data_IF_484990356713
#
_entry.id   IF_484990356713
#
_cell.length_a   1.000
_cell.length_b   1.000
_cell.length_c   1.000
_cell.angle_alpha   90.00
_cell.angle_beta   90.00
_cell.angle_gamma   90.00
#
_symmetry.space_group_name_H-M   'P 1'
#
loop_
_entity.id
_entity.type
_entity.pdbx_description
1 polymer ?
#
# COMPACT_ATOMS: atom_id res chain seq x y z
N UNK A 1 6.21 36.28 -6.57
CA UNK A 1 5.41 35.81 -7.59
C UNK A 1 5.97 34.57 -8.57
N UNK A 2 5.00 33.75 -9.06
CA UNK A 2 4.81 32.68 -10.04
C UNK A 2 5.97 33.38 -10.92
N UNK A 3 6.91 33.03 -11.52
CA UNK A 3 7.83 33.10 -12.50
C UNK A 3 6.93 32.52 -13.72
N UNK A 4 6.55 33.56 -14.77
CA UNK A 4 5.47 33.09 -16.49
C UNK A 4 6.88 31.42 -16.96
N UNK A 5 7.97 30.95 -16.39
CA UNK A 5 8.56 30.12 -16.36
C UNK A 5 8.51 28.67 -15.77
N UNK A 6 7.74 28.89 -14.27
CA UNK A 6 7.89 27.83 -13.09
C UNK A 6 7.31 26.23 -13.84
N UNK A 7 7.84 25.12 -14.03
CA UNK A 7 7.69 24.25 -14.55
C UNK A 7 7.19 22.94 -13.51
N UNK A 8 6.39 22.70 -13.22
CA UNK A 8 6.00 21.74 -12.04
C UNK A 8 5.86 20.42 -12.65
N UNK A 9 6.25 19.02 -12.21
CA UNK A 9 6.13 18.16 -12.85
C UNK A 9 5.86 17.03 -11.53
N UNK A 10 4.38 16.24 -11.86
CA UNK A 10 3.95 15.22 -10.44
C UNK A 10 4.14 13.96 -11.49
N UNK A 11 4.91 13.10 -10.01
CA UNK A 11 4.12 11.56 -10.71
C UNK A 11 3.70 11.33 -9.61
N UNK A 12 2.53 10.46 -9.70
CA UNK A 12 1.71 9.56 -8.93
C UNK A 12 1.83 8.14 -9.46
N UNK A 13 2.34 7.29 -7.95
CA UNK A 13 2.34 5.96 -7.71
C UNK A 13 1.17 5.27 -7.59
N UNK A 14 0.56 4.75 -8.42
CA UNK A 14 -1.21 3.96 -8.58
C UNK A 14 -0.61 2.25 -9.14
N UNK A 15 -1.40 1.79 -8.04
CA UNK A 15 -1.43 0.26 -8.11
C UNK A 15 -2.07 -0.36 -9.84
N UNK A 16 -3.07 0.52 -10.43
CA UNK A 16 -3.30 0.11 -11.52
C UNK A 16 -2.55 0.62 -12.68
N UNK A 17 -1.76 2.27 -12.81
CA UNK A 17 -0.87 3.00 -13.44
C UNK A 17 -0.22 3.80 -12.64
N UNK A 18 0.71 4.46 -12.69
CA UNK A 18 1.72 5.85 -12.89
C UNK A 18 1.01 6.36 -13.89
N UNK A 19 1.16 7.46 -13.01
CA UNK A 19 0.34 9.07 -13.76
C UNK A 19 1.52 10.16 -13.75
N UNK A 20 2.09 10.81 -15.06
CA UNK A 20 3.02 11.69 -15.02
C UNK A 20 1.77 13.15 -15.58
N UNK A 21 2.20 13.81 -14.70
CA UNK A 21 1.47 15.31 -15.41
C UNK A 21 3.00 16.41 -15.04
N UNK A 22 2.77 17.35 -16.16
CA UNK A 22 3.30 18.42 -16.07
C UNK A 22 2.60 19.39 -16.09
N UNK A 23 2.91 21.24 -15.50
CA UNK A 23 1.91 22.05 -15.83
C UNK A 23 2.42 23.03 -15.25
N UNK A 24 1.89 24.34 -15.39
CA UNK A 24 2.04 25.19 -14.30
C UNK A 24 1.25 25.94 -13.56
N UNK A 25 1.71 26.75 -12.80
CA UNK A 25 0.41 26.94 -11.57
C UNK A 25 0.51 28.91 -11.98
N UNK A 26 -0.81 29.44 -12.83
CA UNK A 26 -1.30 30.73 -13.17
C UNK A 26 -1.69 31.65 -12.29
N UNK A 27 -1.82 32.79 -12.41
CA UNK A 27 -1.71 33.69 -11.88
C UNK A 27 -3.08 33.92 -10.90
N UNK A 28 -4.38 33.61 -11.62
CA UNK A 28 -5.19 33.26 -11.66
C UNK A 28 -5.77 32.01 -10.64
N UNK A 29 -4.07 31.24 -10.23
CA UNK A 29 -4.78 29.73 -9.52
C UNK A 29 -5.36 28.76 -10.12
N UNK A 30 -5.06 28.94 -11.68
CA UNK A 30 -5.77 27.81 -12.35
C UNK A 30 -4.23 26.91 -12.90
N UNK A 31 -4.54 26.16 -13.16
CA UNK A 31 -3.08 24.82 -13.43
C UNK A 31 -3.38 24.79 -15.09
N UNK A 32 -2.33 25.38 -15.76
CA UNK A 32 -2.12 24.93 -17.26
C UNK A 32 -1.40 23.39 -17.80
N UNK A 33 -2.17 22.63 -18.25
CA UNK A 33 -1.56 21.20 -18.46
C UNK A 33 -0.72 21.11 -19.52
N UNK A 34 0.81 20.78 -19.34
CA UNK A 34 2.11 21.13 -20.74
C UNK A 34 1.66 19.74 -21.10
N UNK A 35 1.77 19.05 -20.57
CA UNK A 35 2.07 17.28 -21.01
C UNK A 35 1.49 16.52 -19.97
N UNK A 36 1.13 15.23 -20.11
CA UNK A 36 0.61 14.42 -18.88
C UNK A 36 1.01 12.67 -19.99
N UNK A 37 1.85 11.91 -19.07
CA UNK A 37 1.41 10.29 -19.38
C UNK A 37 0.55 9.54 -18.47
N UNK A 38 0.69 7.98 -19.05
CA UNK A 38 0.31 7.41 -17.71
C UNK A 38 0.76 5.98 -18.65
N UNK A 39 1.40 4.96 -17.60
CA UNK A 39 1.51 3.96 -18.12
C UNK A 39 1.30 2.68 -16.76
N UNK A 40 0.49 1.61 -17.83
CA UNK A 40 0.59 0.38 -16.66
C UNK A 40 1.20 -0.42 -15.37
N UNK A 41 1.04 -0.21 -14.58
CA UNK A 41 1.45 -0.98 -12.85
C UNK A 41 1.44 -1.67 -12.27
N UNK A 42 0.64 -2.62 -13.03
CA UNK A 42 -0.05 -3.67 -12.17
C UNK A 42 1.21 -5.01 -11.83
N UNK A 43 1.89 -4.84 -12.61
CA UNK A 43 2.99 -5.72 -12.63
C UNK A 43 4.52 -5.31 -11.51
N UNK A 44 4.62 -4.39 -11.18
CA UNK A 44 5.62 -3.71 -10.34
C UNK A 44 5.40 -2.69 -9.19
N UNK A 45 3.96 -2.19 -9.28
CA UNK A 45 3.12 -1.49 -7.93
C UNK A 45 2.15 -2.32 -7.36
N UNK A 46 2.53 -2.97 -6.38
CA UNK A 46 1.47 -3.67 -5.34
C UNK A 46 0.62 -2.80 -4.11
N UNK A 47 -0.17 -2.67 -3.84
CA UNK A 47 -1.28 -1.65 -2.44
C UNK A 47 -0.44 -1.02 -2.17
N UNK A 48 0.00 -0.02 -3.43
CA UNK A 48 0.52 1.59 -3.01
C UNK A 48 2.36 1.35 -3.14
N UNK A 49 2.86 0.32 -3.07
CA UNK A 49 4.15 -0.05 -2.63
C UNK A 49 4.98 -0.33 -3.62
N UNK A 50 6.14 0.08 -4.32
CA UNK A 50 6.92 -0.35 -5.21
C UNK A 50 7.47 -2.08 -4.69
N UNK A 51 7.15 -2.95 -6.11
CA UNK A 51 7.52 -4.52 -5.63
C UNK A 51 8.71 -4.75 -6.47
N UNK A 52 8.84 -4.12 -7.97
CA UNK A 52 10.06 -4.53 -8.71
C UNK A 52 10.15 -3.05 -8.80
N UNK A 53 12.08 -2.38 -8.58
CA UNK A 53 12.65 -1.49 -8.50
C UNK A 53 12.77 -1.74 -10.36
N UNK A 54 13.64 -2.67 -10.87
CA UNK A 54 13.77 -2.67 -12.51
C UNK A 54 12.63 -1.88 -13.12
N UNK A 55 11.25 -2.39 -12.76
CA UNK A 55 10.43 -2.07 -13.59
C UNK A 55 10.00 -0.95 -13.11
N UNK A 56 10.57 -0.46 -12.21
CA UNK A 56 9.66 1.31 -11.83
C UNK A 56 10.66 2.19 -12.66
N UNK A 57 11.75 1.79 -12.44
CA UNK A 57 12.65 2.62 -12.69
C UNK A 57 12.69 3.09 -14.13
N UNK A 58 12.40 1.70 -14.61
CA UNK A 58 12.15 1.86 -16.42
C UNK A 58 11.12 2.69 -16.88
N UNK A 59 9.51 2.76 -16.52
CA UNK A 59 8.47 3.26 -16.03
C UNK A 59 8.84 4.78 -15.68
N UNK A 60 9.71 4.99 -14.79
CA UNK A 60 9.97 6.73 -14.70
C UNK A 60 10.90 7.00 -15.53
N UNK A 61 11.66 6.15 -16.47
CA UNK A 61 12.58 6.49 -17.78
C UNK A 61 11.81 7.10 -18.62
N UNK A 62 10.67 6.27 -19.36
CA UNK A 62 9.79 5.87 -20.43
C UNK A 62 8.88 7.59 -19.99
N UNK A 63 8.75 7.40 -18.94
CA UNK A 63 7.24 8.70 -18.48
C UNK A 63 8.06 10.40 -18.34
N UNK A 64 9.61 10.07 -17.74
CA UNK A 64 10.24 11.38 -18.11
C UNK A 64 10.46 11.18 -19.62
N UNK A 65 11.09 10.62 -20.61
CA UNK A 65 10.98 11.14 -21.93
C UNK A 65 10.26 11.55 -22.28
N UNK A 66 8.68 10.72 -22.33
CA UNK A 66 7.70 11.18 -22.99
C UNK A 66 7.31 12.48 -22.71
N UNK A 67 7.20 12.85 -21.06
CA UNK A 67 6.93 14.77 -21.16
C UNK A 67 8.35 15.43 -22.07
N UNK A 68 9.30 15.11 -21.86
CA UNK A 68 9.78 16.03 -22.15
C UNK A 68 9.83 16.24 -24.13
N UNK A 69 9.80 15.51 -23.99
CA UNK A 69 9.54 15.07 -25.66
C UNK A 69 8.01 16.14 -26.39
N UNK A 70 7.08 15.86 -25.41
CA UNK A 70 5.87 16.72 -25.61
C UNK A 70 5.77 18.10 -25.16
N UNK A 71 7.03 18.57 -24.17
CA UNK A 71 6.98 19.82 -24.10
C UNK A 71 8.41 20.30 -24.33
N UNK A 72 9.19 19.99 -25.09
CA UNK A 72 10.58 20.08 -25.65
C UNK A 72 10.92 20.77 -24.67
N UNK A 73 11.24 20.41 -23.06
CA UNK A 73 11.53 20.89 -21.95
C UNK A 73 12.17 19.97 -21.30
N UNK A 74 13.39 20.16 -20.77
CA UNK A 74 14.24 18.83 -19.61
C UNK A 74 13.50 18.71 -18.66
N UNK A 75 13.17 17.60 -17.78
CA UNK A 75 12.92 17.73 -16.24
C UNK A 75 14.10 17.22 -15.86
N UNK A 76 14.15 18.28 -14.70
CA UNK A 76 15.66 17.46 -13.52
C UNK A 76 15.04 16.95 -12.20
N UNK A 77 13.86 17.17 -11.70
CA UNK A 77 13.70 17.09 -11.04
C UNK A 77 11.69 17.19 -10.72
N UNK A 78 11.15 16.38 -9.92
CA UNK A 78 9.89 15.92 -9.97
C UNK A 78 9.01 15.95 -8.37
N UNK A 79 7.87 16.22 -8.43
CA UNK A 79 7.22 16.16 -7.40
C UNK A 79 6.41 14.36 -7.12
N UNK A 80 6.58 13.78 -6.30
CA UNK A 80 6.02 12.28 -6.51
C UNK A 80 5.26 11.94 -5.42
N UNK A 81 4.03 11.26 -5.24
CA UNK A 81 3.23 11.05 -4.16
C UNK A 81 3.24 9.79 -3.83
N UNK A 82 3.72 10.29 -2.08
CA UNK A 82 3.98 9.04 -1.17
C UNK A 82 2.15 8.25 -0.79
N UNK A 83 2.28 6.81 -0.93
CA UNK A 83 0.90 6.52 -0.22
C UNK A 83 1.05 4.80 -0.12
N UNK A 84 0.11 4.12 0.15
CA UNK A 84 0.21 2.70 -0.14
C UNK A 84 -0.18 2.44 1.40
N UNK A 85 0.14 0.60 1.69
CA UNK A 85 -0.51 0.17 2.23
C UNK A 85 0.94 0.05 3.74
N UNK A 86 0.00 -0.16 4.89
CA UNK A 86 1.03 0.50 6.19
C UNK A 86 1.03 1.88 6.85
N UNK A 87 0.56 2.88 5.65
CA UNK A 87 0.40 4.24 6.05
C UNK A 87 -0.42 4.26 7.23
N UNK A 88 -0.27 5.06 8.23
CA UNK A 88 -1.58 5.25 9.21
C UNK A 88 -0.51 6.24 10.28
N UNK A 89 -1.69 7.23 11.08
CA UNK A 89 -1.49 8.52 12.20
C UNK A 89 -1.07 7.33 13.31
N UNK A 90 -0.06 7.91 14.09
CA UNK A 90 0.27 7.55 15.23
C UNK A 90 0.31 8.35 16.01
N UNK A 91 -0.55 9.06 17.32
CA UNK A 91 -0.55 10.05 17.99
C UNK A 91 0.50 9.86 19.06
N UNK A 92 1.43 10.94 19.40
CA UNK A 92 2.43 11.26 20.37
C UNK A 92 2.87 12.25 20.85
N UNK A 93 2.90 12.61 22.15
CA UNK A 93 3.36 13.90 23.04
C UNK A 93 4.95 13.99 23.46
N UNK A 94 4.89 15.40 23.29
CA UNK A 94 6.16 15.75 23.89
C UNK A 94 6.27 16.78 25.46
N UNK A 95 6.53 16.58 26.22
CA UNK A 95 6.80 17.18 27.60
C UNK A 95 7.86 18.27 27.75
N UNK A 96 7.69 19.18 28.37
CA UNK A 96 8.69 20.21 28.82
C UNK A 96 8.01 20.82 29.91
N UNK A 97 9.07 20.60 30.83
CA UNK A 97 8.97 21.49 32.08
C UNK A 97 10.00 22.62 32.36
N UNK A 98 9.71 23.36 33.41
CA UNK A 98 10.47 24.56 33.21
C UNK A 98 10.75 25.04 34.94
N UNK A 99 11.71 25.87 35.14
CA UNK A 99 11.68 26.27 36.64
C UNK A 99 11.62 27.09 37.32
N UNK A 100 10.46 28.16 36.30
CA UNK A 100 10.00 28.49 36.76
C UNK A 100 9.04 29.10 35.38
N UNK A 101 8.15 29.80 35.45
CA UNK A 101 7.18 30.82 34.12
C UNK A 101 8.09 31.09 33.20
N UNK A 102 8.20 30.95 32.00
CA UNK A 102 9.07 31.14 31.06
C UNK A 102 8.07 31.36 29.67
N UNK A 103 8.13 32.88 28.70
CA UNK A 103 7.47 33.14 27.44
C UNK A 103 7.52 31.77 26.72
N UNK A 104 7.00 31.08 26.09
CA UNK A 104 6.73 30.22 25.31
C UNK A 104 7.37 30.53 23.83
N UNK A 105 8.63 29.87 23.31
CA UNK A 105 9.43 31.00 21.72
C UNK A 105 9.14 29.70 21.14
N UNK A 106 9.17 30.12 19.27
CA UNK A 106 8.90 29.49 18.21
C UNK A 106 10.18 28.14 18.61
N UNK A 107 11.08 28.69 19.14
CA UNK A 107 12.34 27.69 18.74
C UNK A 107 12.15 26.86 19.78
N UNK A 108 11.63 26.81 20.82
CA UNK A 108 11.11 25.51 21.66
C UNK A 108 9.99 24.76 21.19
N UNK A 109 9.07 25.35 20.60
CA UNK A 109 7.82 24.48 19.95
C UNK A 109 8.92 23.34 18.29
N UNK A 110 9.63 24.26 17.85
CA UNK A 110 10.37 24.00 16.66
C UNK A 110 11.31 22.79 17.44
N UNK A 111 11.86 23.18 18.57
CA UNK A 111 12.87 22.01 18.89
C UNK A 111 11.78 20.62 19.75
N UNK A 112 10.73 21.02 20.01
CA UNK A 112 9.34 19.79 20.28
C UNK A 112 9.04 19.04 19.28
N UNK A 113 9.14 19.91 18.17
CA UNK A 113 8.34 19.11 16.83
C UNK A 113 9.77 18.27 16.43
N UNK A 114 11.17 18.96 16.41
CA UNK A 114 12.31 17.69 16.16
C UNK A 114 12.33 16.45 16.82
N UNK A 115 12.21 16.77 18.42
CA UNK A 115 12.20 15.55 19.23
C UNK A 115 11.06 14.70 19.13
N UNK A 116 10.04 14.98 18.77
CA UNK A 116 9.17 14.10 17.80
C UNK A 116 9.38 13.66 17.06
N UNK A 117 9.50 13.69 16.02
CA UNK A 117 10.29 13.41 14.71
C UNK A 117 11.58 12.52 15.28
N UNK A 118 11.97 12.59 15.92
CA UNK A 118 13.23 11.95 16.22
C UNK A 118 13.08 10.42 17.61
N UNK A 119 11.58 10.85 17.85
CA UNK A 119 11.05 9.60 17.72
C UNK A 119 10.62 8.43 17.99
N UNK A 120 10.82 8.13 16.34
CA UNK A 120 10.21 7.30 15.47
C UNK A 120 10.71 5.91 15.63
N UNK A 121 9.85 4.75 15.67
CA UNK A 121 10.00 3.48 15.66
C UNK A 121 11.29 3.19 15.18
N UNK A 122 12.29 1.95 15.44
CA UNK A 122 13.22 1.44 14.00
C UNK A 122 12.77 0.88 12.66
N UNK A 123 11.50 0.23 12.93
CA UNK A 123 11.00 0.35 11.37
C UNK A 123 9.89 0.66 11.11
N UNK A 124 9.97 2.12 11.51
CA UNK A 124 8.58 3.08 10.74
C UNK A 124 9.45 4.28 10.47
N UNK A 125 9.44 5.11 9.15
CA UNK A 125 9.60 6.21 9.30
C UNK A 125 8.23 7.08 9.50
N UNK A 126 8.56 8.51 10.32
CA UNK A 126 7.42 9.51 10.12
C UNK A 126 7.46 10.57 9.02
N UNK A 127 6.99 10.23 7.70
CA UNK A 127 6.62 10.95 6.68
C UNK A 127 6.20 12.43 7.37
N UNK A 128 4.89 12.63 8.00
CA UNK A 128 4.95 14.51 8.74
C UNK A 128 4.59 13.85 9.64
N UNK A 129 4.72 15.23 10.80
CA UNK A 129 4.12 15.38 11.74
C UNK A 129 3.46 16.77 11.87
N UNK A 130 2.14 16.63 12.22
CA UNK A 130 0.94 17.31 12.09
C UNK A 130 0.75 17.85 13.61
N UNK A 131 1.32 18.78 14.07
CA UNK A 131 0.38 19.21 15.66
C UNK A 131 -0.87 19.58 15.85
N UNK A 132 -1.40 18.97 16.72
CA UNK A 132 -2.74 18.98 17.20
C UNK A 132 -3.08 19.91 18.66
N UNK A 133 -2.72 20.14 19.21
CA UNK A 133 -2.85 21.20 20.27
C UNK A 133 -1.30 21.12 21.37
N UNK A 134 -1.36 22.53 22.05
CA UNK A 134 -0.55 22.46 22.71
C UNK A 134 -1.23 22.51 24.86
N UNK A 135 -0.39 22.06 25.60
CA UNK A 135 -1.40 22.10 26.68
C UNK A 135 -0.43 22.90 27.30
N UNK A 136 -0.32 23.92 28.22
CA UNK A 136 -0.11 24.85 29.09
C UNK A 136 -0.71 25.17 30.65
N UNK A 137 -0.73 24.13 31.00
CA UNK A 137 -0.98 24.03 32.68
C UNK A 137 -2.50 23.46 32.13
N UNK A 138 -3.70 23.99 32.91
CA UNK A 138 -4.95 23.96 32.30
C UNK A 138 -5.22 24.62 30.98
N UNK A 139 -4.73 25.31 30.09
CA UNK A 139 -5.44 26.01 29.56
C UNK A 139 -4.59 24.98 27.82
N UNK A 140 -5.13 25.04 27.18
CA UNK A 140 -5.37 24.31 25.27
C UNK A 140 -5.35 25.36 24.15
N UNK A 141 -4.25 25.09 23.39
CA UNK A 141 -4.41 26.64 22.64
C UNK A 141 -3.46 25.39 20.79
N UNK A 142 -3.86 26.14 20.21
CA UNK A 142 -2.85 25.49 18.67
C UNK A 142 -1.85 26.70 18.64
N UNK A 143 -1.76 27.40 19.09
CA UNK A 143 -0.70 28.71 19.02
C UNK A 143 -0.13 28.98 20.19
N UNK A 144 0.70 28.68 20.88
CA UNK A 144 1.31 28.47 22.38
C UNK A 144 1.97 29.74 22.52
N UNK A 145 2.80 30.06 21.37
CA UNK A 145 4.06 31.15 20.90
C UNK A 145 3.44 32.16 21.90
N UNK A 146 4.22 33.49 22.85
CA UNK A 146 3.95 34.06 23.29
C UNK A 146 3.32 34.01 24.97
N UNK A 147 2.67 32.71 25.17
CA UNK A 147 2.18 32.37 26.20
C UNK A 147 3.25 32.03 27.45
N UNK A 148 2.84 32.91 28.53
CA UNK A 148 3.50 32.54 29.95
C UNK A 148 3.11 31.57 30.52
N UNK A 149 4.00 29.94 30.55
CA UNK A 149 4.14 28.80 31.28
C UNK A 149 5.29 28.10 31.87
N UNK A 150 5.14 27.60 33.40
CA UNK A 150 5.81 26.66 33.90
C UNK A 150 6.47 25.23 32.96
N UNK A 151 5.87 24.72 32.19
CA UNK A 151 5.74 23.88 31.43
C UNK A 151 4.71 24.20 30.07
N UNK A 152 5.03 22.84 28.99
CA UNK A 152 4.04 22.79 27.83
C UNK A 152 4.00 21.34 27.34
N UNK A 153 2.96 20.69 27.43
CA UNK A 153 2.96 19.67 26.27
C UNK A 153 2.42 19.95 25.05
N UNK A 154 2.87 18.79 23.84
CA UNK A 154 2.87 19.51 22.49
C UNK A 154 1.93 17.79 22.26
N UNK A 155 0.99 17.84 21.53
CA UNK A 155 0.45 16.88 20.82
C UNK A 155 0.99 16.76 19.51
N UNK A 156 1.08 15.97 19.04
CA UNK A 156 1.56 15.45 17.61
C UNK A 156 0.79 14.33 17.02
N UNK A 157 0.21 14.29 15.87
CA UNK A 157 -0.48 13.48 15.04
C UNK A 157 0.87 13.08 13.81
N UNK A 158 1.67 11.81 14.10
CA UNK A 158 2.75 11.64 13.12
C UNK A 158 2.31 10.24 12.27
N UNK A 159 2.32 11.01 10.70
CA UNK A 159 1.83 10.11 9.79
C UNK A 159 2.88 9.23 9.57
N UNK A 160 2.91 7.88 9.84
CA UNK A 160 3.87 6.49 9.59
C UNK A 160 3.64 5.56 8.29
N UNK A 161 5.14 5.00 8.29
CA UNK A 161 4.72 4.25 7.08
C UNK A 161 6.29 3.57 7.35
N UNK A 162 6.25 2.09 6.72
CA UNK A 162 7.33 1.44 6.91
C UNK A 162 8.61 2.18 6.47
N UNK A 163 10.00 2.04 7.46
CA UNK A 163 11.24 2.97 6.73
C UNK A 163 11.83 2.58 5.26
N UNK A 164 11.32 1.64 4.46
CA UNK A 164 11.96 1.65 3.05
C UNK A 164 11.04 2.16 2.13
N UNK A 165 9.59 2.77 2.50
CA UNK A 165 9.15 3.19 1.46
C UNK A 165 9.77 4.26 0.79
N UNK A 166 10.11 5.18 2.09
CA UNK A 166 10.45 6.90 1.38
C UNK A 166 12.20 6.31 0.00
N UNK A 167 12.97 5.39 0.56
CA UNK A 167 14.31 5.26 0.08
C UNK A 167 13.92 4.30 -0.85
N UNK A 168 13.10 2.77 -1.28
CA UNK A 168 12.57 2.69 -2.17
C UNK A 168 12.17 3.54 -3.61
N UNK A 169 11.61 4.29 -2.96
CA UNK A 169 11.05 5.45 -4.12
C UNK A 169 12.02 6.14 -4.28
N UNK A 170 13.12 7.04 -3.67
CA UNK A 170 14.14 7.70 -3.46
C UNK A 170 15.34 6.78 -5.09
N UNK A 171 15.49 5.44 -4.47
CA UNK A 171 16.44 4.36 -5.07
C UNK A 171 15.76 4.97 -6.73
N UNK A 172 14.98 4.48 -6.75
CA UNK A 172 14.27 4.17 -8.19
C UNK A 172 14.30 5.53 -9.56
N UNK A 173 13.91 6.78 -8.24
CA UNK A 173 13.93 7.90 -9.37
C UNK A 173 15.67 8.16 -9.08
N UNK A 174 16.21 8.12 -8.48
CA UNK A 174 17.69 8.11 -8.70
C UNK A 174 18.49 7.45 -9.74
N UNK A 175 17.94 5.66 -9.71
CA UNK A 175 18.09 5.45 -10.90
C UNK A 175 17.99 5.72 -12.54
N UNK A 176 17.01 6.54 -12.20
CA UNK A 176 15.87 7.19 -13.55
C UNK A 176 16.25 8.00 -14.29
N UNK A 177 17.76 8.56 -13.16
CA UNK A 177 18.35 10.54 -13.30
C UNK A 177 17.53 11.36 -13.01
N UNK A 178 16.13 10.97 -12.04
CA UNK A 178 15.27 12.21 -11.92
C UNK A 178 15.62 12.83 -10.25
N UNK A 179 15.67 13.49 -9.77
CA UNK A 179 15.55 13.89 -8.62
C UNK A 179 14.32 13.79 -7.83
N UNK A 180 14.09 13.81 -7.06
CA UNK A 180 12.77 14.22 -6.39
C UNK A 180 12.97 15.43 -5.26
N UNK A 181 12.20 16.72 -5.73
CA UNK A 181 12.34 17.95 -5.62
C UNK A 181 11.21 18.04 -3.87
N UNK A 182 10.39 16.64 -4.29
CA UNK A 182 9.04 16.53 -2.44
C UNK A 182 8.26 15.24 -2.56
N UNK A 183 8.27 14.72 -1.42
CA UNK A 183 7.40 13.26 -1.01
C UNK A 183 5.79 14.18 -0.89
N UNK A 184 4.91 14.40 -1.33
CA UNK A 184 3.81 14.95 -0.29
C UNK A 184 3.15 13.69 -0.71
N UNK A 185 2.14 13.35 0.51
CA UNK A 185 1.46 11.85 1.02
C UNK A 185 0.24 12.53 0.08
N UNK A 186 0.08 11.66 -0.86
CA UNK A 186 -0.77 11.72 -1.87
C UNK A 186 -2.71 12.26 -1.50
N UNK A 187 -2.93 11.41 -0.38
CA UNK A 187 -4.60 11.51 0.43
C UNK A 187 -4.45 12.43 0.90
N UNK A 188 -3.33 13.35 1.54
CA UNK A 188 -3.63 14.57 1.93
C UNK A 188 -3.37 16.24 1.16
N UNK A 189 -2.54 15.21 -0.43
CA UNK A 189 -3.18 16.03 -1.28
C UNK A 189 -4.26 16.32 -2.07
N UNK A 190 -4.85 15.43 -2.62
CA UNK A 190 -5.57 15.21 -2.51
C UNK A 190 -7.09 16.05 -1.95
N UNK A 191 -6.93 15.24 -0.53
CA UNK A 191 -7.98 16.08 0.40
C UNK A 191 -8.20 17.63 0.12
N UNK A 192 -6.95 18.08 0.27
CA UNK A 192 -6.69 19.63 0.03
C UNK A 192 -6.92 20.18 -0.97
N UNK A 193 -6.87 19.86 -1.98
CA UNK A 193 -7.55 19.59 -3.72
C UNK A 193 -8.99 19.62 -4.18
N UNK A 194 -9.80 18.82 -2.93
CA UNK A 194 -10.80 18.63 -3.25
C UNK A 194 -11.88 19.11 -1.94
N UNK A 195 -11.17 18.59 -0.86
CA UNK A 195 -12.42 19.28 0.54
C UNK A 195 -12.61 21.06 0.53
N UNK A 196 -13.52 21.23 1.13
CA UNK A 196 -13.85 22.91 1.07
C UNK A 196 -13.85 23.14 2.56
N UNK A 197 -12.78 24.24 2.85
CA UNK A 197 -12.56 24.69 4.28
C UNK A 197 -14.11 24.07 5.49
N UNK A 198 -14.97 24.89 5.00
CA UNK A 198 -16.56 24.33 6.00
C UNK A 198 -16.43 23.11 6.06
N UNK A 199 -16.06 22.05 4.91
CA UNK A 199 -16.06 20.46 5.71
C UNK A 199 -14.93 20.48 6.87
N UNK A 200 -13.48 20.33 6.20
CA UNK A 200 -12.53 20.01 7.31
C UNK A 200 -12.75 21.11 8.20
N UNK A 201 -13.38 21.93 8.72
CA UNK A 201 -13.75 22.64 9.99
C UNK A 201 -14.46 22.12 10.91
N UNK A 202 -15.76 21.64 10.11
CA UNK A 202 -17.38 21.07 10.44
C UNK A 202 -17.09 19.50 10.81
N UNK A 203 -15.82 18.78 10.43
CA UNK A 203 -15.69 17.62 10.50
C UNK A 203 -16.20 16.78 9.43
N UNK A 204 -15.24 16.04 8.35
CA UNK A 204 -15.72 15.29 7.51
C UNK A 204 -14.82 14.19 7.38
N UNK A 205 -15.13 12.90 7.14
CA UNK A 205 -14.32 11.88 6.30
C UNK A 205 -14.26 11.94 4.99
N UNK A 206 -12.59 11.61 4.28
CA UNK A 206 -12.00 12.12 3.28
C UNK A 206 -11.95 10.51 2.68
N UNK A 207 -12.29 10.01 2.01
CA UNK A 207 -12.39 8.18 1.27
C UNK A 207 -11.80 8.41 -0.23
N UNK A 208 -10.16 7.84 -0.26
CA UNK A 208 -9.81 8.19 -1.65
C UNK A 208 -9.98 6.66 -1.89
N UNK A 209 -11.07 5.69 -3.50
CA UNK A 209 -10.64 4.18 -3.39
C UNK A 209 -10.43 3.95 -4.70
N UNK A 210 -9.23 3.44 -4.33
CA UNK A 210 -8.13 3.10 -5.55
C UNK A 210 -8.36 1.78 -5.85
N UNK A 211 -7.46 1.53 -6.40
CA UNK A 211 -7.74 0.09 -7.55
C UNK A 211 -7.17 -1.29 -6.20
N UNK A 212 -6.02 -1.02 -5.47
CA UNK A 212 -5.83 -1.91 -4.65
C UNK A 212 -5.79 -1.61 -3.36
N UNK A 213 -5.71 -0.06 -2.91
CA UNK A 213 -6.16 0.53 -1.72
C UNK A 213 -7.48 1.65 -1.38
N UNK A 214 -7.27 1.46 -0.06
CA UNK A 214 -9.05 2.49 0.15
C UNK A 214 -8.49 3.41 1.18
N UNK A 215 -7.98 4.90 0.97
CA UNK A 215 -7.24 5.67 1.85
C UNK A 215 -8.37 6.82 2.78
N UNK A 216 -8.55 6.35 3.79
CA UNK A 216 -9.24 6.70 4.62
C UNK A 216 -8.51 8.74 5.38
N UNK A 217 -9.12 9.50 5.39
CA UNK A 217 -8.59 10.40 6.42
C UNK A 217 -9.72 11.13 7.24
N UNK A 218 -9.79 11.42 8.38
CA UNK A 218 -10.97 12.28 9.31
C UNK A 218 -10.19 13.92 9.71
N UNK A 219 -10.79 14.37 9.24
CA UNK A 219 -10.76 16.31 9.53
C UNK A 219 -11.33 16.49 10.57
N UNK A 220 -10.94 17.29 11.11
CA UNK A 220 -11.71 17.98 12.36
C UNK A 220 -10.93 19.88 12.59
N UNK A 221 -11.63 20.40 12.54
CA UNK A 221 -11.09 21.90 12.82
C UNK A 221 -9.86 22.06 12.06
N UNK A 222 -10.13 21.90 10.80
CA UNK A 222 -9.38 22.43 9.85
C UNK A 222 -7.92 21.17 9.85
N UNK A 223 -8.12 20.39 11.25
CA UNK A 223 -6.34 19.54 11.48
C UNK A 223 -7.02 18.05 10.75
N UNK A 224 -5.92 17.66 10.11
CA UNK A 224 -5.79 16.41 10.09
C UNK A 224 -6.14 15.12 11.81
N UNK A 225 -7.23 14.69 11.43
CA UNK A 225 -7.07 13.61 12.83
C UNK A 225 -7.11 12.45 13.05
N UNK A 226 -7.11 11.61 11.68
CA UNK A 226 -6.73 10.14 11.32
C UNK A 226 -6.81 10.39 9.96
N UNK A 227 -5.73 9.28 10.15
CA UNK A 227 -5.56 8.89 8.42
C UNK A 227 -5.17 7.71 8.54
N UNK A 228 -5.90 6.59 7.41
CA UNK A 228 -5.28 5.55 7.55
C UNK A 228 -5.29 4.39 5.88
N UNK A 229 -4.39 3.46 5.40
CA UNK A 229 -4.68 3.09 4.37
C UNK A 229 -5.30 2.03 4.28
N UNK A 230 -6.31 0.96 4.21
CA UNK A 230 -6.72 -0.04 3.56
C UNK A 230 -6.45 -1.12 2.62
N UNK A 231 -5.96 -2.33 2.60
CA UNK A 231 -5.00 -2.47 1.30
C UNK A 231 -6.03 -3.20 0.71
N UNK A 232 -7.22 -2.79 0.53
CA UNK A 232 -8.30 -3.58 -0.23
C UNK A 232 -8.77 -2.04 -1.17
N UNK A 233 -9.43 -2.55 -2.87
CA UNK A 233 -9.63 -1.53 -4.04
C UNK A 233 -10.12 -2.06 -4.64
N UNK A 234 -10.77 -1.97 -6.00
CA UNK A 234 -11.65 -2.19 -6.68
C UNK A 234 -10.79 -3.42 -7.94
N UNK A 235 -9.53 -3.74 -7.47
CA UNK A 235 -8.94 -4.86 -7.91
C UNK A 235 -8.90 -6.14 -7.31
N UNK A 236 -9.77 -5.88 -5.92
CA UNK A 236 -9.93 -6.40 -4.97
C UNK A 236 -11.59 -7.50 -5.57
N UNK A 237 -12.40 -6.96 -5.92
CA UNK A 237 -13.61 -7.00 -7.12
C UNK A 237 -13.07 -8.21 -8.26
N UNK A 238 -12.02 -7.70 -8.95
CA UNK A 238 -11.86 -8.34 -10.04
C UNK A 238 -11.39 -9.88 -9.62
N UNK A 239 -10.36 -9.80 -8.45
CA UNK A 239 -9.97 -11.19 -8.17
C UNK A 239 -10.92 -12.01 -7.90
N UNK A 240 -12.34 -11.51 -6.83
CA UNK A 240 -13.31 -12.39 -6.90
C UNK A 240 -14.23 -12.95 -7.88
N UNK A 241 -14.53 -11.89 -9.09
CA UNK A 241 -15.05 -12.08 -10.27
C UNK A 241 -14.26 -13.03 -11.05
N UNK A 242 -12.59 -13.59 -10.91
CA UNK A 242 -11.62 -14.29 -11.28
C UNK A 242 -11.84 -15.56 -11.01
N UNK A 243 -12.89 -16.09 -9.84
CA UNK A 243 -13.02 -17.15 -8.76
C UNK A 243 -14.45 -17.62 -9.89
N UNK A 244 -15.14 -17.08 -10.59
CA UNK A 244 -15.71 -17.47 -11.69
C UNK A 244 -14.94 -17.87 -12.95
N UNK A 245 -13.93 -18.60 -13.15
CA UNK A 245 -12.83 -18.80 -13.99
C UNK A 245 -12.66 -17.70 -15.37
N UNK A 246 -12.51 -16.82 -14.77
CA UNK A 246 -12.68 -15.59 -15.93
C UNK A 246 -11.40 -15.04 -15.84
N UNK A 247 -10.87 -14.18 -16.63
CA UNK A 247 -9.55 -13.84 -17.49
C UNK A 247 -9.86 -12.33 -16.51
N UNK A 248 -8.12 -11.75 -15.91
CA UNK A 248 -8.45 -10.55 -15.13
C UNK A 248 -9.01 -9.27 -15.97
N UNK A 249 -8.89 -9.42 -17.35
CA UNK A 249 -8.99 -7.79 -18.08
C UNK A 249 -10.83 -8.25 -18.86
N UNK A 250 -11.02 -9.14 -18.57
CA UNK A 250 -12.48 -9.54 -19.09
C UNK A 250 -13.52 -9.49 -17.33
N UNK A 251 -12.44 -9.84 -16.55
CA UNK A 251 -13.19 -9.43 -15.16
C UNK A 251 -13.41 -8.03 -14.99
N UNK A 252 -12.50 -6.96 -15.28
CA UNK A 252 -12.93 -5.65 -14.94
C UNK A 252 -13.22 -5.33 -15.77
N UNK A 253 -14.02 -5.57 -17.43
CA UNK A 253 -15.00 -5.63 -18.33
C UNK A 253 -16.37 -5.59 -17.73
N UNK A 254 -16.26 -6.57 -17.10
CA UNK A 254 -17.90 -7.11 -16.61
C UNK A 254 -17.98 -6.39 -15.48
N UNK A 255 -17.21 -5.95 -14.22
CA UNK A 255 -17.50 -5.01 -13.25
C UNK A 255 -17.86 -3.69 -13.74
N UNK A 256 -17.17 -2.92 -14.63
CA UNK A 256 -17.61 -1.35 -15.18
C UNK A 256 -18.76 -1.94 -16.05
N UNK A 257 -19.30 -2.90 -16.44
CA UNK A 257 -20.27 -3.19 -17.37
C UNK A 257 -21.63 -3.80 -16.31
N UNK A 258 -21.24 -4.46 -15.59
CA UNK A 258 -22.71 -5.09 -14.98
C UNK A 258 -22.46 -4.71 -13.07
N UNK A 259 -21.28 -4.69 -12.54
CA UNK A 259 -21.17 -4.75 -10.96
C UNK A 259 -22.22 -3.76 -10.46
N UNK A 260 -22.46 -3.83 -9.75
CA UNK A 260 -23.23 -2.70 -8.55
C UNK A 260 -23.27 -3.71 -7.10
N UNK A 261 -23.01 -2.08 -6.48
CA UNK A 261 -22.62 -2.54 -4.70
C UNK A 261 -23.82 -2.75 -4.10
N UNK A 262 -25.03 -3.15 -4.74
CA UNK A 262 -25.87 -3.77 -4.08
C UNK A 262 -26.49 -4.38 -4.54
N UNK A 263 -26.85 -5.79 -3.80
CA UNK A 263 -27.85 -6.91 -4.32
C UNK A 263 -28.59 -6.29 -5.32
N UNK A 264 -28.85 -7.47 -6.70
CA UNK A 264 -29.39 -7.36 -7.62
C UNK A 264 -31.07 -7.59 -7.30
N UNK A 265 -31.93 -7.19 -8.02
CA UNK A 265 -33.75 -7.32 -7.70
C UNK A 265 -33.65 -9.06 -8.25
N UNK A 266 -35.03 -9.39 -7.65
CA UNK A 266 -35.15 -10.98 -7.64
C UNK A 266 -35.24 -11.21 -9.88
N UNK A 267 -35.53 -10.19 -10.50
CA UNK A 267 -35.87 -9.88 -11.82
C UNK A 267 -34.48 -9.76 -12.64
N UNK A 268 -33.70 -9.07 -11.87
CA UNK A 268 -31.41 -9.08 -12.34
C UNK A 268 -31.07 -10.30 -12.08
N UNK A 269 -31.87 -10.81 -10.73
CA UNK A 269 -30.77 -12.42 -10.51
C UNK A 269 -31.60 -13.72 -11.50
N UNK A 270 -32.59 -13.30 -12.38
CA UNK A 270 -32.99 -14.48 -12.92
C UNK A 270 -32.34 -14.26 -14.73
N UNK A 271 -31.41 -12.93 -14.58
CA UNK A 271 -30.32 -13.22 -15.78
C UNK A 271 -28.85 -13.79 -15.81
N UNK A 272 -28.32 -13.84 -16.82
CA UNK A 272 -27.15 -14.94 -16.98
C UNK A 272 -26.00 -13.72 -18.21
N UNK A 273 -24.76 -13.67 -17.87
CA UNK A 273 -23.88 -13.15 -18.39
C UNK A 273 -23.28 -14.13 -19.06
N UNK A 274 -22.91 -13.43 -20.14
CA UNK A 274 -22.22 -14.19 -21.08
C UNK A 274 -20.95 -14.08 -21.42
N UNK A 275 -19.98 -15.08 -21.00
CA UNK A 275 -18.47 -14.00 -21.17
C UNK A 275 -18.07 -14.55 -22.41
N UNK A 276 -16.71 -14.47 -22.47
CA UNK A 276 -15.96 -14.15 -23.91
C UNK A 276 -15.89 -15.60 -24.72
N UNK A 277 -15.35 -16.64 -23.66
CA UNK A 277 -15.16 -17.73 -24.43
C UNK A 277 -16.50 -18.65 -24.41
N UNK A 278 -17.48 -18.13 -24.68
CA UNK A 278 -19.34 -18.78 -24.94
C UNK A 278 -20.01 -18.96 -23.35
N UNK A 279 -19.25 -19.18 -22.54
CA UNK A 279 -19.43 -20.02 -21.49
C UNK A 279 -20.70 -18.55 -20.70
N UNK A 280 -21.64 -19.12 -19.78
CA UNK A 280 -22.57 -18.08 -19.08
C UNK A 280 -22.65 -18.54 -17.91
N UNK A 281 -22.49 -17.43 -17.11
CA UNK A 281 -22.14 -17.32 -15.12
C UNK A 281 -23.97 -16.31 -14.73
N UNK A 282 -24.07 -16.93 -13.61
CA UNK A 282 -25.55 -15.94 -13.46
C UNK A 282 -25.00 -15.06 -12.69
N UNK A 283 -25.95 -14.03 -13.10
CA UNK A 283 -25.57 -12.92 -12.75
C UNK A 283 -25.96 -12.75 -10.95
N UNK A 284 -26.45 -13.54 -10.47
CA UNK A 284 -27.27 -13.68 -8.86
C UNK A 284 -25.85 -13.78 -8.16
N UNK A 285 -24.69 -14.61 -9.07
CA UNK A 285 -23.65 -15.27 -8.34
C UNK A 285 -22.54 -14.37 -8.31
N UNK A 286 -22.49 -13.23 -9.99
CA UNK A 286 -21.39 -12.64 -10.69
C UNK A 286 -21.88 -11.12 -9.07
N UNK A 287 -23.00 -10.88 -8.83
CA UNK A 287 -23.47 -9.60 -8.33
C UNK A 287 -22.90 -9.64 -6.48
N UNK A 288 -23.49 -10.96 -5.94
CA UNK A 288 -22.99 -11.53 -4.54
C UNK A 288 -21.56 -11.49 -4.62
N UNK A 289 -21.26 -12.08 -5.42
CA UNK A 289 -19.07 -11.52 -5.36
C UNK A 289 -19.05 -9.89 -5.05
N UNK A 290 -19.23 -9.19 -5.80
CA UNK A 290 -19.17 -8.02 -5.69
C UNK A 290 -19.88 -6.80 -4.81
N UNK A 291 -20.69 -7.17 -4.74
CA UNK A 291 -21.10 -6.83 -3.39
C UNK A 291 -20.64 -7.24 -2.43
N UNK A 292 -20.50 -7.95 -1.69
CA UNK A 292 -19.38 -8.72 -0.72
C UNK A 292 -18.18 -8.39 -0.65
N UNK A 293 -17.88 -7.76 -1.65
CA UNK A 293 -16.20 -7.26 -1.47
C UNK A 293 -16.70 -5.62 -1.61
N UNK A 294 -17.79 -5.27 -2.00
CA UNK A 294 -17.66 -3.90 -1.26
C UNK A 294 -17.95 -3.64 -0.14
N UNK A 295 -19.01 -4.41 0.38
CA UNK A 295 -19.30 -4.57 1.56
C UNK A 295 -17.91 -4.67 2.63
N UNK A 296 -17.31 -5.56 2.09
CA UNK A 296 -16.09 -5.54 3.32
C UNK A 296 -15.05 -4.14 3.37
N UNK A 297 -14.68 -3.57 1.89
CA UNK A 297 -14.13 -2.42 1.61
C UNK A 297 -15.20 -1.28 2.58
N UNK A 298 -16.31 -1.04 2.17
CA UNK A 298 -16.85 -0.23 3.45
C UNK A 298 -16.90 -0.39 4.56
N UNK A 299 -16.88 -1.79 5.66
CA UNK A 299 -16.84 -1.96 6.66
C UNK A 299 -15.47 -1.96 7.33
N UNK A 300 -14.52 -1.88 6.54
CA UNK A 300 -13.34 -1.28 6.59
C UNK A 300 -12.89 0.38 6.89
N UNK A 301 -13.64 0.69 5.95
CA UNK A 301 -13.74 2.11 5.99
C UNK A 301 -14.46 2.78 7.38
N UNK A 302 -15.94 1.78 7.63
CA UNK A 302 -16.64 2.72 8.76
C UNK A 302 -15.11 2.27 10.50
N UNK A 303 -14.49 1.20 10.02
CA UNK A 303 -13.69 0.49 10.85
C UNK A 303 -12.43 1.97 11.37
N UNK A 304 -12.07 2.18 10.49
CA UNK A 304 -11.06 3.60 10.76
C UNK A 304 -11.88 4.97 10.50
N UNK A 305 -13.17 5.01 10.66
CA UNK A 305 -13.91 6.20 11.40
C UNK A 305 -13.85 5.40 12.74
N UNK A 306 -14.37 4.88 13.45
CA UNK A 306 -14.42 4.69 14.52
C UNK A 306 -12.36 4.44 15.59
N UNK A 307 -12.08 4.08 14.74
CA UNK A 307 -10.50 4.50 15.13
C UNK A 307 -10.18 5.74 15.54
N UNK A 308 -10.77 6.72 14.66
CA UNK A 308 -10.71 8.06 14.27
C UNK A 308 -10.82 8.80 16.22
N UNK A 309 -11.87 7.62 16.94
CA UNK A 309 -12.22 8.40 17.95
C UNK A 309 -13.86 9.78 18.08
N UNK A 310 -13.85 10.13 16.62
CA UNK A 310 -14.70 11.26 16.05
C UNK A 310 -16.19 10.24 16.04
N UNK A 311 -17.37 10.26 16.47
CA UNK A 311 -18.36 9.61 15.72
C UNK A 311 -18.99 10.71 14.84
N UNK A 312 -20.17 9.98 13.93
CA UNK A 312 -21.09 10.87 13.08
C UNK A 312 -21.52 12.05 13.47
N UNK A 313 -21.61 12.24 14.92
CA UNK A 313 -22.25 13.69 15.17
C UNK A 313 -21.33 15.15 15.02
N UNK A 314 -20.60 14.64 15.60
CA UNK A 314 -18.78 15.06 15.32
C UNK A 314 -18.24 15.28 13.93
N UNK A 315 -18.85 14.86 12.90
CA UNK A 315 -18.38 14.71 11.47
C UNK A 315 -19.48 15.52 10.43
N UNK A 316 -20.12 16.59 11.04
CA UNK A 316 -21.00 17.37 10.00
C UNK A 316 -21.04 17.23 8.48
N UNK A 317 -19.58 17.90 8.60
CA UNK A 317 -19.27 17.70 6.88
C UNK A 317 -19.33 16.33 5.94
N UNK A 318 -19.69 15.64 6.75
CA UNK A 318 -19.53 14.01 6.12
C UNK A 318 -19.05 13.43 5.66
N UNK A 319 -19.42 12.16 4.41
CA UNK A 319 -18.53 11.65 3.84
C UNK A 319 -18.16 11.89 2.73
N UNK A 320 -17.27 12.23 2.43
CA UNK A 320 -16.64 12.80 0.99
C UNK A 320 -15.64 11.46 -0.02
N UNK A 321 -16.08 11.10 -1.11
CA UNK A 321 -15.73 9.70 -1.76
C UNK A 321 -15.43 10.22 -3.23
N UNK A 322 -13.68 9.58 -3.41
CA UNK A 322 -13.24 9.84 -4.64
C UNK A 322 -12.27 8.71 -5.21
N UNK A 323 -11.77 8.59 -6.04
CA UNK A 323 -11.07 7.56 -6.65
C UNK A 323 -11.74 6.15 -7.51
N UNK A 324 -11.08 5.87 -8.78
CA UNK A 324 -11.47 5.12 -9.71
C UNK A 324 -12.35 3.64 -9.36
N UNK A 325 -12.53 3.39 -7.75
CA UNK A 325 -13.40 2.51 -7.34
C UNK A 325 -14.80 3.03 -6.82
N UNK A 326 -14.81 3.62 -6.51
CA UNK A 326 -16.13 5.26 -6.35
C UNK A 326 -17.05 5.00 -7.34
N UNK A 327 -16.61 4.84 -8.82
CA UNK A 327 -17.70 5.07 -9.62
C UNK A 327 -18.05 3.70 -10.09
N UNK A 328 -18.38 2.58 -8.89
CA UNK A 328 -19.27 1.38 -9.25
C UNK A 328 -20.64 1.93 -9.34
N UNK A 329 -21.42 1.62 -9.64
CA UNK A 329 -22.95 1.56 -9.48
C UNK A 329 -23.54 1.81 -7.91
N UNK A 330 -24.68 2.15 -7.80
CA UNK A 330 -25.27 1.90 -5.97
C UNK A 330 -23.93 1.78 -5.54
N UNK A 331 -23.19 2.32 -4.93
CA UNK A 331 -21.88 2.79 -4.07
C UNK A 331 -22.48 3.62 -3.36
N UNK A 332 -23.00 4.63 -3.57
CA UNK A 332 -23.70 6.15 -2.30
C UNK A 332 -24.67 5.18 -1.49
N UNK A 333 -25.57 4.29 -2.05
CA UNK A 333 -26.59 3.46 -1.19
C UNK A 333 -25.89 2.26 -0.40
N UNK A 334 -24.80 1.69 -0.47
CA UNK A 334 -23.62 0.65 0.09
C UNK A 334 -23.18 1.46 1.27
N UNK A 335 -22.86 2.78 0.77
CA UNK A 335 -22.18 3.64 1.94
C UNK A 335 -23.21 3.97 2.65
N UNK A 336 -24.16 4.58 2.37
CA UNK A 336 -25.37 4.99 3.43
C UNK A 336 -25.75 3.77 4.10
N UNK A 337 -26.22 2.76 3.21
CA UNK A 337 -26.74 1.57 4.29
C UNK A 337 -25.93 1.03 5.80
N UNK A 338 -24.34 1.08 5.50
CA UNK A 338 -23.77 0.37 6.05
C UNK A 338 -22.58 1.61 6.97
N UNK A 339 -22.13 2.93 6.63
CA UNK A 339 -21.63 3.61 7.63
C UNK A 339 -22.79 4.50 8.34
N UNK A 340 -24.02 4.68 7.74
CA UNK A 340 -25.15 5.26 8.26
C UNK A 340 -24.96 6.69 8.15
N UNK A 341 -23.86 7.46 7.27
CA UNK A 341 -24.13 8.76 7.33
C UNK A 341 -24.94 8.64 6.33
N UNK A 342 -25.79 10.27 6.52
CA UNK A 342 -26.60 10.90 5.62
C UNK A 342 -26.08 11.51 4.67
N UNK A 343 -25.29 12.51 4.89
CA UNK A 343 -24.04 13.26 3.99
C UNK A 343 -23.09 12.83 3.66
N UNK A 344 -23.25 12.02 1.97
CA UNK A 344 -22.87 11.84 1.13
C UNK A 344 -22.14 12.12 -0.03
N UNK A 345 -20.97 13.19 -0.42
CA UNK A 345 -20.64 13.71 -1.63
C UNK A 345 -19.56 12.53 -2.23
N UNK A 346 -20.13 12.61 -3.40
CA UNK A 346 -18.95 11.85 -4.60
C UNK A 346 -18.13 13.28 -5.45
N UNK A 347 -16.85 13.07 -5.33
CA UNK A 347 -16.05 13.99 -6.20
C UNK A 347 -15.12 13.16 -7.12
N UNK A 348 -15.57 13.05 -7.86
CA UNK A 348 -14.92 13.53 -9.55
C UNK A 348 -13.51 13.98 -10.06
N UNK A 349 -13.56 15.36 -9.76
CA UNK A 349 -12.33 16.33 -10.16
C UNK A 349 -12.08 17.31 -8.96
N UNK A 350 -11.02 17.42 -8.93
CA UNK A 350 -10.37 18.50 -7.89
C UNK A 350 -11.08 20.23 -8.45
N UNK A 351 -11.03 20.94 -7.19
CA UNK A 351 -11.73 22.02 -7.53
C UNK A 351 -10.68 23.06 -8.01
N UNK A 352 -9.81 23.24 -8.26
CA UNK A 352 -8.68 23.88 -8.79
C UNK A 352 -8.82 23.85 -10.52
N UNK A 353 -9.14 24.89 -11.18
CA UNK A 353 -9.24 25.24 -12.29
C UNK A 353 -7.95 24.96 -13.11
N UNK A 354 -8.60 23.85 -14.17
CA UNK A 354 -7.74 23.40 -15.13
C UNK A 354 -7.82 24.44 -16.67
N UNK A 355 -6.52 24.69 -17.12
CA UNK A 355 -6.49 24.87 -18.69
C UNK A 355 -6.12 23.68 -19.16
N UNK A 356 -6.74 23.11 -20.33
CA UNK A 356 -6.42 21.33 -21.04
C UNK A 356 -6.71 22.12 -22.52
N UNK A 357 -6.14 23.28 -23.19
CA UNK A 357 -6.64 23.72 -24.49
C UNK A 357 -5.90 22.35 -25.24
N UNK A 358 -4.32 21.41 -24.93
CA UNK A 358 -4.09 20.95 -25.97
C UNK A 358 -4.61 19.75 -25.75
N UNK A 359 -5.45 19.41 -24.67
CA UNK A 359 -5.70 17.88 -24.52
C UNK A 359 -7.22 18.15 -24.14
N UNK A 360 -7.88 17.89 -25.03
CA UNK A 360 -9.02 17.86 -25.17
C UNK A 360 -9.96 16.51 -24.35
N UNK A 361 -10.56 16.50 -22.97
CA UNK A 361 -11.09 15.31 -22.15
C UNK A 361 -9.78 15.00 -21.32
N UNK A 362 -8.95 15.73 -20.93
CA UNK A 362 -8.38 15.33 -19.64
C UNK A 362 -8.80 15.23 -18.27
N UNK A 363 -8.79 14.14 -17.84
CA UNK A 363 -9.01 14.74 -16.23
C UNK A 363 -10.53 14.32 -16.64
N UNK A 364 -11.53 14.27 -17.30
CA UNK A 364 -12.82 14.29 -17.44
C UNK A 364 -13.47 13.00 -16.63
N UNK A 365 -12.70 11.85 -16.40
CA UNK A 365 -12.80 10.53 -15.20
C UNK A 365 -12.70 10.52 -14.07
N UNK A 366 -11.79 12.25 -13.55
CA UNK A 366 -10.80 12.11 -12.33
C UNK A 366 -9.53 11.25 -12.11
N UNK A 367 -9.39 10.85 -13.28
CA UNK A 367 -7.97 9.81 -13.38
C UNK A 367 -6.82 10.21 -13.04
N UNK A 368 -6.41 11.54 -13.39
CA UNK A 368 -4.97 12.22 -12.80
C UNK A 368 -5.11 13.37 -11.75
N UNK A 369 -6.36 13.39 -11.10
CA UNK A 369 -6.67 13.99 -9.72
C UNK A 369 -5.57 14.02 -8.50
N UNK A 370 -5.10 12.96 -8.38
CA UNK A 370 -3.84 12.75 -7.95
C UNK A 370 -2.76 13.32 -8.19
N UNK A 371 -1.97 13.51 -9.55
CA UNK A 371 -0.73 14.02 -10.30
C UNK A 371 -1.41 15.56 -10.19
N UNK A 372 -2.31 16.00 -10.51
CA UNK A 372 -2.58 17.51 -10.47
C UNK A 372 -2.69 18.32 -8.75
N UNK A 373 -2.95 17.48 -8.13
CA UNK A 373 -3.48 17.61 -6.66
C UNK A 373 -1.64 17.48 -6.15
N UNK A 374 -0.43 17.61 -6.63
CA UNK A 374 0.80 17.25 -6.35
C UNK A 374 0.97 18.11 -7.11
N UNK A 375 0.64 18.32 -8.45
CA UNK A 375 1.36 19.76 -8.85
C UNK A 375 0.66 21.01 -8.30
N UNK A 376 -0.52 21.39 -7.54
CA UNK A 376 -0.76 22.30 -6.35
C UNK A 376 -0.27 22.61 -5.41
N UNK A 377 0.45 21.41 -5.12
CA UNK A 377 1.27 21.14 -3.98
C UNK A 377 2.64 21.92 -3.79
N UNK A 378 3.16 21.72 -5.41
CA UNK A 378 4.70 22.09 -6.13
C UNK A 378 5.01 23.58 -6.03
N UNK A 379 6.23 24.22 -5.64
CA UNK A 379 6.36 25.51 -5.83
C UNK A 379 8.02 26.10 -6.29
N UNK A 380 8.54 24.53 -6.40
CA UNK A 380 9.35 24.89 -7.15
C UNK A 380 9.90 24.20 -8.80
N UNK A 381 10.78 25.54 -9.65
CA UNK A 381 11.02 24.80 -10.82
C UNK A 381 11.54 23.25 -11.32
N UNK A 382 11.09 22.50 -11.92
CA UNK A 382 11.38 21.30 -11.98
C UNK A 382 11.95 21.15 -13.31
N UNK A 383 12.33 22.39 -14.80
CA UNK A 383 13.07 22.04 -15.54
C UNK A 383 14.65 22.72 -15.51
N UNK A 384 15.13 21.90 -16.18
CA UNK A 384 16.51 22.87 -16.40
C UNK A 384 16.66 23.39 -17.79
N UNK A 385 15.98 24.01 -18.36
CA UNK A 385 15.46 24.74 -19.34
C UNK A 385 15.56 23.72 -21.19
N UNK A 386 15.68 24.53 -22.28
CA UNK A 386 14.74 23.30 -23.49
C UNK A 386 16.07 22.36 -23.62
N UNK A 387 15.59 21.45 -24.27
CA UNK A 387 16.12 20.40 -24.73
C UNK A 387 17.02 20.62 -25.55
N UNK A 388 18.34 20.39 -25.62
CA UNK A 388 19.09 20.47 -26.70
C UNK A 388 18.83 19.42 -28.00
N UNK A 389 18.78 19.44 -29.42
CA UNK A 389 18.67 18.70 -30.55
C UNK A 389 19.39 17.26 -29.71
N UNK A 390 20.91 17.45 -30.06
CA UNK A 390 21.70 16.64 -29.15
C UNK A 390 21.25 16.10 -28.19
N UNK A 391 20.65 16.16 -26.89
CA UNK A 391 20.34 15.39 -25.71
C UNK A 391 19.18 14.61 -26.00
N UNK A 392 18.27 14.60 -26.85
CA UNK A 392 17.27 13.88 -27.13
C UNK A 392 17.85 12.82 -27.84
N UNK A 393 18.68 13.05 -28.53
CA UNK A 393 19.56 11.26 -29.79
C UNK A 393 20.33 10.78 -28.76
N UNK A 394 20.77 11.42 -27.47
CA UNK A 394 21.62 10.81 -26.30
C UNK A 394 20.80 10.87 -25.39
N UNK A 395 19.64 10.59 -25.08
CA UNK A 395 19.40 10.03 -24.15
C UNK A 395 17.89 8.66 -24.47
N UNK A 396 17.80 8.87 -25.82
CA UNK A 396 17.66 7.42 -26.23
C UNK A 396 18.54 6.27 -26.83
N UNK A 397 19.36 6.35 -27.25
CA UNK A 397 20.88 6.15 -27.12
C UNK A 397 21.51 5.69 -25.49
N UNK A 398 21.33 6.43 -24.46
CA UNK A 398 21.33 6.08 -23.38
C UNK A 398 20.47 5.38 -22.89
N UNK A 399 19.40 5.49 -23.18
CA UNK A 399 17.71 4.46 -22.74
C UNK A 399 18.07 3.57 -22.94
N UNK A 400 18.71 3.04 -24.57
CA UNK A 400 18.71 1.95 -25.39
C UNK A 400 19.86 0.94 -25.05
N UNK A 401 21.64 1.83 -23.99
CA UNK A 401 22.29 1.15 -23.34
C UNK A 401 21.59 0.86 -22.17
N UNK A 402 21.05 1.23 -21.32
CA UNK A 402 20.72 1.09 -20.15
C UNK A 402 19.74 -0.22 -20.06
N UNK A 403 18.64 -0.10 -21.25
CA UNK A 403 17.80 -1.32 -21.28
C UNK A 403 18.58 -3.13 -21.96
N UNK A 404 19.17 -2.69 -22.31
CA UNK A 404 20.49 -3.83 -22.95
C UNK A 404 21.46 -4.45 -21.61
N UNK A 405 21.50 -3.36 -20.59
CA UNK A 405 22.61 -3.86 -19.47
C UNK A 405 21.62 -4.26 -18.50
N UNK A 406 20.44 -3.59 -18.42
CA UNK A 406 19.02 -3.81 -17.62
C UNK A 406 18.99 -5.55 -17.38
N UNK A 407 18.69 -5.70 -19.22
CA UNK A 407 18.07 -6.90 -19.71
C UNK A 407 19.43 -8.05 -19.08
N UNK A 408 20.83 -7.72 -19.73
CA UNK A 408 21.92 -8.77 -19.33
C UNK A 408 22.21 -9.04 -17.76
N UNK A 409 21.77 -7.93 -16.63
CA UNK A 409 21.71 -8.23 -15.53
C UNK A 409 20.03 -9.00 -14.80
N UNK A 410 19.43 -9.07 -15.07
CA UNK A 410 18.30 -9.52 -15.13
C UNK A 410 18.39 -11.43 -15.63
N UNK A 411 19.05 -11.21 -16.56
CA UNK A 411 19.49 -12.82 -17.23
C UNK A 411 20.60 -13.12 -15.92
N UNK A 412 21.52 -12.50 -15.78
CA UNK A 412 22.79 -13.09 -15.23
C UNK A 412 21.59 -13.32 -13.88
N UNK A 413 20.82 -12.85 -12.83
CA UNK A 413 20.44 -12.26 -11.78
C UNK A 413 19.48 -14.23 -12.00
N UNK A 414 18.75 -13.99 -12.89
CA UNK A 414 17.86 -15.35 -13.10
C UNK A 414 18.52 -16.61 -13.39
N UNK A 415 20.10 -16.65 -13.50
CA UNK A 415 20.78 -17.70 -13.95
C UNK A 415 21.57 -17.74 -12.92
N UNK A 416 21.69 -17.10 -11.67
CA UNK A 416 22.17 -16.97 -10.26
C UNK A 416 20.75 -17.30 -9.45
N UNK A 417 19.81 -17.15 -9.21
CA UNK A 417 18.88 -17.81 -8.83
C UNK A 417 18.25 -19.28 -9.51
N UNK A 418 18.36 -19.88 -10.48
CA UNK A 418 18.10 -21.00 -10.87
C UNK A 418 19.39 -21.72 -9.96
N UNK A 419 20.47 -21.59 -10.42
CA UNK A 419 22.01 -22.30 -9.51
C UNK A 419 21.81 -22.37 -8.16
N UNK A 420 21.20 -21.73 -8.01
CA UNK A 420 21.00 -20.94 -6.12
C UNK A 420 19.75 -22.40 -5.76
N UNK A 421 18.81 -22.41 -6.73
CA UNK A 421 17.46 -22.73 -6.52
C UNK A 421 17.67 -24.91 -7.06
N UNK A 422 18.95 -24.98 -7.61
CA UNK A 422 19.30 -26.30 -8.23
C UNK A 422 20.01 -26.38 -6.70
N UNK A 423 20.93 -25.87 -6.22
CA UNK A 423 21.42 -26.31 -4.99
C UNK A 423 21.36 -26.24 -4.01
N UNK A 424 20.10 -25.78 -3.70
CA UNK A 424 18.98 -26.11 -2.63
C UNK A 424 18.44 -27.21 -2.89
N UNK A 425 17.61 -27.36 -4.04
CA UNK A 425 17.32 -29.13 -4.41
C UNK A 425 17.92 -30.09 -3.78
N UNK A 426 19.51 -30.06 -4.58
CA UNK A 426 20.77 -31.30 -4.12
C UNK A 426 20.55 -31.01 -2.60
N UNK A 427 20.95 -30.06 -1.86
CA UNK A 427 21.11 -30.06 -0.41
C UNK A 427 19.78 -30.76 -0.01
N UNK A 428 18.95 -30.64 -0.32
CA UNK A 428 16.87 -31.16 0.60
C UNK A 428 17.33 -32.44 -0.08
N UNK A 429 18.05 -33.13 -1.26
CA UNK A 429 17.46 -34.40 -1.11
C UNK A 429 18.74 -35.12 -0.91
N UNK A 430 20.00 -34.36 -0.55
CA UNK A 430 21.09 -35.39 0.14
C UNK A 430 20.79 -35.39 1.74
N UNK A 431 19.99 -34.17 2.12
CA UNK A 431 19.39 -34.56 3.83
C UNK A 431 18.34 -35.96 3.95
N UNK A 432 17.31 -35.75 2.96
CA UNK A 432 16.43 -36.80 2.91
C UNK A 432 17.12 -38.16 3.13
N UNK A 433 18.30 -38.30 2.16
CA UNK A 433 18.80 -39.70 1.76
C UNK A 433 19.27 -40.02 3.21
N UNK A 434 20.26 -38.56 3.95
CA UNK A 434 21.14 -38.93 4.96
C UNK A 434 19.65 -39.63 5.88
N UNK A 435 18.70 -38.84 5.91
CA UNK A 435 17.37 -39.20 7.51
C UNK A 435 16.49 -40.84 6.58
N UNK A 436 16.59 -40.77 5.39
CA UNK A 436 16.31 -42.35 5.24
C UNK A 436 17.22 -43.77 5.94
N UNK A 437 18.72 -43.31 5.55
CA UNK A 437 19.72 -43.75 5.96
C UNK A 437 19.78 -43.99 7.65
N UNK A 438 19.15 -43.17 8.69
CA UNK A 438 19.15 -43.15 10.06
C UNK A 438 18.44 -43.62 10.41
N UNK A 439 17.22 -43.72 9.41
CA UNK A 439 15.89 -44.52 10.04
C UNK A 439 15.75 -46.02 9.85
N UNK A 440 16.73 -46.80 8.95
CA UNK A 440 16.84 -47.54 8.25
C UNK A 440 17.86 -48.31 9.21
N UNK A 441 19.14 -47.31 9.96
CA UNK A 441 19.93 -47.64 10.73
C UNK A 441 19.13 -48.14 12.38
N UNK A 442 17.94 -47.36 12.19
CA UNK A 442 17.02 -47.15 13.98
C UNK A 442 16.44 -48.45 13.67
N UNK A 443 15.83 -49.31 12.13
CA UNK A 443 14.92 -50.21 12.32
C UNK A 443 16.20 -51.30 12.40
N UNK A 444 17.25 -51.51 11.92
CA UNK A 444 18.04 -52.73 12.01
C UNK A 444 18.60 -53.06 13.38
N UNK A 445 18.70 -51.70 14.24
CA UNK A 445 18.98 -51.72 15.70
C UNK A 445 17.76 -52.08 16.11
N UNK A 446 16.54 -51.50 16.21
CA UNK A 446 15.23 -52.34 17.18
C UNK A 446 15.34 -53.86 16.45
N UNK A 447 15.42 -54.47 15.15
CA UNK A 447 15.48 -55.36 15.31
C UNK A 447 16.22 -56.70 15.54
N UNK A 448 17.61 -56.00 15.91
CA UNK A 448 18.72 -56.53 16.75
C UNK A 448 18.15 -57.30 18.37
N UNK A 449 17.86 -55.46 18.77
CA UNK A 449 17.09 -55.51 20.12
C UNK A 449 15.81 -56.36 20.41
N UNK A 450 14.84 -56.66 19.00
CA UNK A 450 13.79 -57.37 19.33
C UNK A 450 14.24 -59.35 18.89
N UNK A 451 15.69 -59.54 18.28
CA UNK A 451 16.16 -60.58 18.34
C UNK A 451 16.98 -61.12 19.60
N UNK A 452 17.78 -60.11 20.28
CA UNK A 452 18.83 -60.72 21.91
C UNK A 452 17.08 -60.58 22.80
N UNK A 453 16.08 -59.92 22.56
CA UNK A 453 15.06 -60.11 23.64
C UNK A 453 14.26 -61.27 23.70
N UNK A 454 14.57 -62.05 22.01
CA UNK A 454 13.73 -63.11 22.22
C UNK A 454 14.56 -64.00 22.40
N UNK A 455 15.84 -63.87 22.56
CA UNK A 455 17.27 -65.12 22.53
C UNK A 455 16.71 -65.27 24.24
N UNK A 456 16.91 -63.96 25.00
CA UNK A 456 17.08 -64.23 25.89
C UNK A 456 15.65 -64.86 26.50
N UNK A 457 14.29 -64.41 26.08
CA UNK A 457 13.33 -65.36 26.33
C UNK A 457 13.31 -66.87 26.20
N UNK A 458 13.68 -67.05 25.10
CA UNK A 458 13.85 -68.39 24.60
C UNK A 458 14.95 -69.03 26.04
N UNK A 459 16.17 -68.49 26.32
CA UNK A 459 16.75 -69.01 27.14
C UNK A 459 16.39 -68.95 28.89
N UNK A 460 15.52 -67.96 28.90
CA UNK A 460 14.64 -68.27 30.16
C UNK A 460 13.82 -69.46 30.18
N UNK A 461 12.81 -69.82 28.98
CA UNK A 461 12.26 -70.59 28.78
C UNK A 461 12.70 -72.16 29.19
N UNK A 462 14.35 -72.41 28.48
CA UNK A 462 14.66 -73.45 28.61
C UNK A 462 15.76 -73.74 29.63
N UNK A 463 15.80 -72.66 30.68
CA UNK A 463 16.35 -72.70 31.92
C UNK A 463 14.96 -73.61 32.80
N UNK A 464 14.53 -72.65 32.45
CA UNK A 464 13.12 -73.21 33.27
C UNK A 464 12.99 -74.42 32.78
N UNK A 465 12.59 -75.07 31.71
CA UNK A 465 12.29 -76.75 31.88
C UNK A 465 13.65 -77.78 31.94
N UNK A 466 15.24 -76.93 32.15
CA UNK A 466 16.35 -77.82 32.96
C UNK A 466 16.10 -78.11 34.59
N UNK A 467 15.55 -76.47 34.76
CA UNK A 467 15.02 -76.71 36.29
C UNK A 467 13.49 -77.67 36.09
N UNK A 468 12.69 -77.93 35.78
CA UNK A 468 11.71 -78.70 35.54
C UNK A 468 12.05 -80.35 35.64
N UNK A 469 13.16 -80.33 34.57
CA UNK A 469 13.81 -81.71 34.58
C UNK A 469 14.69 -82.54 35.19
N UNK A 470 15.57 -81.27 36.31
CA UNK A 470 16.03 -81.97 37.46
C UNK A 470 15.20 -82.49 38.15
N UNK A 471 13.95 -81.34 38.32
CA UNK A 471 13.27 -81.67 39.10
C UNK A 471 12.51 -83.82 39.34
N UNK A 472 12.29 -84.11 38.00
CA UNK A 472 11.49 -85.03 37.95
C UNK A 472 12.53 -86.13 37.97
N UNK A 473 13.99 -86.07 37.58
CA UNK A 473 15.02 -86.84 38.01
C UNK A 473 15.44 -87.08 39.69
N UNK A 474 15.19 -86.20 39.91
CA UNK A 474 15.50 -86.58 41.56
C UNK A 474 14.25 -86.72 42.36
N UNK A 475 12.91 -87.25 41.41
CA UNK A 475 11.90 -88.00 42.35
C UNK A 475 11.44 -88.68 42.38
N UNK A 476 12.65 -89.52 40.85
CA UNK A 476 12.73 -90.62 40.60
C UNK A 476 13.60 -92.00 41.30
N UNK A 477 14.65 -91.29 42.21
CA UNK A 477 15.98 -91.92 42.51
C UNK A 477 15.68 -92.30 44.10
N UNK A 478 14.38 -92.36 44.73
CA UNK A 478 13.94 -91.94 46.10
C UNK A 478 12.87 -93.09 46.43
N UNK A 479 12.53 -93.99 45.46
CA UNK A 479 11.89 -95.62 45.86
C UNK A 479 12.56 -96.75 45.02
N UNK A 480 13.94 -96.63 46.48
CA UNK A 480 14.31 -98.68 46.07
C UNK A 480 15.38 -98.61 46.95
N UNK A 481 15.52 -98.31 48.45
CA UNK A 481 15.53 -99.66 49.62
C UNK A 481 14.98 -100.18 50.93
#
# INVERSE_FOLDING_TARGET
MPTEDNLIVAIELGSSKVTGVAGRKQPDGAIQVLAFAQEPSTTFIRKGRINNVNKMTQCITSMKSSLEQKMQKSISRVYVGIGGMGMHTVANSVVRHFDSKMEITQEMIDAMSDENRSSANPDRDILESVPQEFHLGTQYTIDPVGILSDGIEGHYLNIVANSSVREEIRNCFRSAGVSIADLPITVQALADAMLTEPEKRSGCVFVDMGAETTSVAVYKNNLLRHLAVIPLGGANVNRDIMSLQIEDDEAEDLKLKYGSALHATDEENQKTIKLRDGRTVSYEEFAGLVEARVEEIILNVNNQIALSKYDRSQLIGGLIITGGASHMKDIDKAFMRDTKFEKIRFVRNIRVPLRTSDYPGFNSDGDCNAAIALIDKGEMNCSNGELGKADLFNEEEKAAEKEQQLSAEEQASAEASKKAEEEAAKQLEEERIRQEAEEERLRIEEEKRRKQQRWKNIKKKFSKFGDWFGKIVDENDGDNA
#
